data_IF_516103923559
#
_entry.id   IF_516103923559
#
_cell.length_a   1.000
_cell.length_b   1.000
_cell.length_c   1.000
_cell.angle_alpha   90.00
_cell.angle_beta   90.00
_cell.angle_gamma   90.00
#
_symmetry.space_group_name_H-M   'P 1'
#
loop_
_entity.id
_entity.type
_entity.pdbx_description
1 polymer ?
#
# COMPACT_ATOMS: atom_id res chain seq x y z
N UNK A 1 5.86 -9.63 17.36
CA UNK A 1 6.45 -8.86 18.28
C UNK A 1 5.67 -8.21 20.04
N UNK A 2 5.03 -8.20 20.01
CA UNK A 2 3.97 -8.56 21.31
C UNK A 2 3.90 -9.82 22.15
N UNK A 3 3.59 -11.06 21.26
CA UNK A 3 3.54 -11.78 21.88
C UNK A 3 4.88 -12.65 22.41
N UNK A 4 6.27 -12.18 22.16
CA UNK A 4 7.64 -11.99 22.60
C UNK A 4 8.04 -10.70 23.69
N UNK A 5 6.97 -9.76 24.07
CA UNK A 5 7.48 -8.99 24.60
C UNK A 5 8.07 -7.50 24.35
N UNK A 6 8.00 -7.80 22.68
CA UNK A 6 9.14 -6.22 22.71
C UNK A 6 8.33 -5.17 21.92
N UNK A 7 7.13 -5.28 21.94
CA UNK A 7 6.11 -4.25 21.64
C UNK A 7 5.50 -4.45 23.22
N UNK A 8 4.71 -3.36 23.68
CA UNK A 8 3.45 -3.23 25.36
C UNK A 8 2.18 -3.09 24.25
N UNK A 9 2.18 -1.87 23.23
CA UNK A 9 0.81 -1.50 22.62
C UNK A 9 1.14 -1.07 21.25
N UNK A 10 0.47 -2.53 20.70
CA UNK A 10 0.72 -2.06 18.74
C UNK A 10 -0.57 -1.67 18.61
N UNK A 11 -0.40 0.23 18.77
CA UNK A 11 -1.22 0.63 17.84
C UNK A 11 -0.97 0.60 16.20
N UNK A 12 -0.09 0.09 15.84
CA UNK A 12 -0.08 0.58 14.13
C UNK A 12 -0.85 -0.43 13.28
N UNK A 13 -1.40 0.71 12.76
CA UNK A 13 -2.59 0.43 11.60
C UNK A 13 -1.60 0.01 10.32
N UNK A 14 -2.17 -1.17 9.59
CA UNK A 14 -1.53 -1.28 8.49
C UNK A 14 -2.38 -1.07 7.56
N UNK A 15 -1.93 -0.70 6.01
CA UNK A 15 -2.29 0.17 4.73
C UNK A 15 -1.81 -0.80 3.89
N UNK A 16 -2.98 -1.46 2.60
CA UNK A 16 -2.79 -2.26 1.55
C UNK A 16 -2.60 -1.31 0.59
N UNK A 17 -1.55 -1.50 -0.28
CA UNK A 17 -1.38 -0.16 -1.54
C UNK A 17 -1.65 -1.29 -2.59
N UNK A 18 -2.43 -1.20 -3.83
CA UNK A 18 -2.54 -1.66 -4.88
C UNK A 18 -2.64 -0.25 -6.06
N UNK A 19 -2.48 -0.80 -7.21
CA UNK A 19 -2.86 -0.18 -8.71
C UNK A 19 -4.30 0.13 -8.85
N UNK A 20 -5.01 1.09 -8.93
CA UNK A 20 -5.99 0.88 -9.81
C UNK A 20 -6.22 -0.45 -10.86
N UNK A 21 -5.55 -0.35 -11.55
CA UNK A 21 -5.75 -1.55 -12.46
C UNK A 21 -5.50 -2.93 -12.37
N UNK A 22 -5.15 -3.04 -10.80
CA UNK A 22 -5.35 -4.53 -10.29
C UNK A 22 -5.51 -4.74 -8.68
N UNK A 23 -6.43 -4.09 -8.36
CA UNK A 23 -6.83 -4.24 -7.14
C UNK A 23 -7.40 -5.05 -5.99
N UNK A 24 -7.45 -6.36 -5.79
CA UNK A 24 -8.60 -7.35 -5.96
C UNK A 24 -8.83 -7.17 -4.07
N UNK A 25 -7.51 -7.01 -3.24
CA UNK A 25 -7.55 -6.45 -1.67
C UNK A 25 -8.54 -5.46 -1.33
N UNK A 26 -8.09 -4.11 -2.47
CA UNK A 26 -8.82 -2.75 -2.52
C UNK A 26 -10.37 -3.00 -2.61
N UNK A 27 -10.74 -3.92 -3.57
CA UNK A 27 -12.78 -4.10 -3.62
C UNK A 27 -12.52 -4.87 -2.60
N UNK A 28 -11.52 -6.06 -2.59
CA UNK A 28 -12.36 -6.96 -0.98
C UNK A 28 -12.91 -6.47 0.12
N UNK A 29 -11.86 -5.52 0.80
CA UNK A 29 -11.77 -4.74 1.59
C UNK A 29 -12.98 -3.43 1.60
N UNK A 30 -13.38 -3.06 0.39
CA UNK A 30 -14.30 -1.72 0.34
C UNK A 30 -15.87 -2.56 0.14
N UNK A 31 -15.84 -3.64 -0.13
CA UNK A 31 -17.44 -4.71 -0.16
C UNK A 31 -17.31 -5.56 1.12
N UNK A 32 -16.03 -5.47 1.70
CA UNK A 32 -16.38 -5.84 3.13
C UNK A 32 -16.39 -7.63 3.15
N UNK A 33 -15.68 -7.80 2.42
CA UNK A 33 -15.49 -9.77 2.28
C UNK A 33 -13.96 -9.96 2.41
N UNK A 34 -14.02 -11.43 3.34
CA UNK A 34 -13.04 -11.63 4.10
C UNK A 34 -12.34 -12.44 2.70
N UNK A 35 -12.49 -12.36 1.99
CA UNK A 35 -11.47 -12.88 0.56
C UNK A 35 -11.47 -12.43 -0.93
N UNK A 36 -10.36 -12.37 -1.59
CA UNK A 36 -10.18 -11.09 -2.54
C UNK A 36 -10.43 -12.18 -3.84
N UNK A 37 -11.86 -11.89 -4.66
CA UNK A 37 -11.70 -12.27 -6.00
C UNK A 37 -10.55 -12.09 -7.10
N UNK A 38 -10.71 -12.80 -8.12
CA UNK A 38 -9.24 -12.89 -8.79
C UNK A 38 -9.88 -11.17 -10.00
N UNK A 39 -8.58 -10.90 -10.15
CA UNK A 39 -9.03 -9.45 -10.92
C UNK A 39 -8.91 -9.24 -12.42
N UNK A 40 -10.29 -9.29 -13.17
CA UNK A 40 -9.74 -9.33 -14.54
C UNK A 40 -8.95 -8.41 -15.47
N UNK A 41 -8.40 -8.73 -16.52
CA UNK A 41 -7.82 -7.73 -17.60
C UNK A 41 -6.64 -6.64 -16.48
N UNK A 42 -5.98 -7.24 -15.68
CA UNK A 42 -4.82 -6.80 -14.69
C UNK A 42 -3.89 -6.03 -15.53
N UNK A 43 -3.98 -4.86 -15.05
CA UNK A 43 -2.65 -3.47 -15.90
C UNK A 43 -2.41 -2.85 -15.20
N UNK A 44 -0.88 -2.42 -15.13
CA UNK A 44 -0.39 -1.21 -14.47
C UNK A 44 1.47 -1.26 -14.73
N UNK A 45 1.54 -0.40 -14.71
CA UNK A 45 3.01 -0.16 -14.37
C UNK A 45 4.02 -0.64 -14.10
N UNK A 46 3.24 -0.81 -12.29
CA UNK A 46 3.82 -1.32 -11.20
C UNK A 46 4.16 -2.78 -11.41
N UNK A 47 4.75 -3.68 -12.11
CA UNK A 47 4.84 -4.82 -12.31
C UNK A 47 4.71 -5.42 -10.74
N UNK A 48 5.58 -5.39 -9.76
CA UNK A 48 4.97 -5.87 -8.51
C UNK A 48 3.56 -5.68 -7.99
N UNK A 49 2.77 -4.80 -8.22
CA UNK A 49 1.60 -4.39 -7.57
C UNK A 49 0.72 -4.89 -8.53
N UNK A 50 1.22 -5.92 -10.09
CA UNK A 50 0.31 -6.41 -11.02
C UNK A 50 0.10 -7.80 -10.21
N UNK A 51 -0.48 -8.52 -9.29
CA UNK A 51 -1.06 -9.24 -8.88
C UNK A 51 -2.61 -9.86 -9.00
N UNK A 52 -2.94 -10.20 -9.97
CA UNK A 52 -4.60 -10.84 -10.18
C UNK A 52 -5.29 -11.80 -9.12
N UNK A 53 -4.28 -12.46 -8.49
CA UNK A 53 -4.84 -13.66 -7.68
C UNK A 53 -3.76 -13.54 -6.26
N UNK A 54 -4.20 -12.34 -5.70
CA UNK A 54 -3.37 -12.54 -4.23
C UNK A 54 -3.24 -13.85 -3.24
N UNK A 55 -2.16 -14.24 -3.07
CA UNK A 55 -2.45 -15.70 -2.41
C UNK A 55 -2.75 -15.15 -0.99
N UNK A 56 -2.57 -14.89 -0.43
CA UNK A 56 -2.58 -14.25 1.08
C UNK A 56 -3.27 -13.31 1.23
N UNK A 57 -4.42 -12.98 0.39
CA UNK A 57 -5.58 -12.07 -0.06
C UNK A 57 -6.32 -12.44 1.84
N UNK A 58 -6.89 -13.70 2.49
CA UNK A 58 -7.49 -13.69 3.87
C UNK A 58 -6.24 -13.24 5.01
N UNK A 59 -5.39 -13.41 4.69
CA UNK A 59 -4.27 -13.13 6.12
C UNK A 59 -4.16 -11.23 6.25
N UNK A 60 -3.60 -10.48 4.88
CA UNK A 60 -4.08 -9.58 4.45
C UNK A 60 -5.10 -8.73 4.89
N UNK A 61 -6.24 -8.77 4.48
CA UNK A 61 -7.75 -8.60 5.00
C UNK A 61 -7.95 -8.53 6.38
N UNK A 62 -7.37 -9.56 6.74
CA UNK A 62 -7.56 -9.84 8.37
C UNK A 62 -6.53 -8.91 9.02
N UNK A 63 -5.33 -8.71 8.56
CA UNK A 63 -4.48 -7.80 9.33
C UNK A 63 -4.62 -6.14 9.49
N UNK A 64 -5.13 -6.10 8.15
CA UNK A 64 -5.78 -4.61 7.88
C UNK A 64 -6.92 -4.45 9.17
N UNK A 65 -7.86 -5.32 9.07
CA UNK A 65 -9.03 -5.15 9.90
C UNK A 65 -8.22 -4.79 11.94
N UNK A 66 -7.68 -6.10 11.56
CA UNK A 66 -7.11 -6.37 13.39
C UNK A 66 -6.17 -5.08 13.97
N UNK A 67 -5.86 -4.21 12.73
CA UNK A 67 -5.26 -3.15 13.37
C UNK A 67 -5.30 -1.59 12.99
N UNK A 68 -7.11 -2.13 12.72
CA UNK A 68 -8.22 -0.62 12.41
C UNK A 68 -7.18 0.30 11.06
N UNK A 69 -6.66 -1.01 10.17
CA UNK A 69 -6.22 -0.11 9.00
C UNK A 69 -7.40 0.11 8.00
N UNK A 70 -6.21 -0.26 6.18
CA UNK A 70 -7.32 0.27 5.15
C UNK A 70 -6.57 -0.70 4.08
N UNK A 71 -7.64 -0.27 3.32
CA UNK A 71 -6.77 -0.60 2.08
C UNK A 71 -7.34 0.39 0.85
N UNK A 72 -5.93 0.91 -0.18
CA UNK A 72 -6.01 2.14 -1.16
C UNK A 72 -5.53 1.72 -2.40
N UNK A 73 -6.31 2.00 -3.13
CA UNK A 73 -5.78 1.76 -4.83
C UNK A 73 -5.37 3.39 -5.43
N UNK A 74 -4.09 3.06 -6.31
CA UNK A 74 -3.41 4.42 -6.72
C UNK A 74 -3.13 3.95 -8.18
N UNK A 75 -3.79 5.79 -8.65
CA UNK A 75 -2.95 5.40 -10.68
C UNK A 75 -1.78 5.41 -10.54
N UNK A 76 -1.58 4.78 -11.52
CA UNK A 76 -0.10 4.75 -12.18
C UNK A 76 0.94 5.73 -12.45
N UNK A 77 -0.47 7.13 -13.30
CA UNK A 77 0.53 8.74 -12.84
C UNK A 77 0.86 8.99 -11.86
N UNK A 78 -0.11 8.97 -10.51
CA UNK A 78 -0.15 9.03 -9.45
C UNK A 78 1.63 8.15 -8.51
N UNK A 79 1.70 7.15 -8.67
CA UNK A 79 2.36 6.20 -8.50
C UNK A 79 3.85 7.49 -9.14
N UNK A 80 4.29 7.67 -10.35
CA UNK A 80 5.31 8.00 -11.55
C UNK A 80 5.40 8.86 -10.75
N UNK A 81 4.34 10.22 -10.29
CA UNK A 81 4.71 11.71 -10.06
C UNK A 81 5.65 11.32 -8.62
N UNK A 82 4.65 10.08 -7.18
CA UNK A 82 5.49 10.32 -6.42
C UNK A 82 6.87 9.46 -6.11
N UNK A 83 7.00 8.86 -7.34
CA UNK A 83 8.34 8.59 -7.62
C UNK A 83 9.38 9.22 -7.59
N UNK A 84 9.27 10.31 -8.70
CA UNK A 84 9.52 11.50 -8.85
C UNK A 84 10.32 12.48 -8.20
N UNK A 85 8.79 12.73 -6.98
CA UNK A 85 9.00 13.82 -5.98
C UNK A 85 10.37 12.91 -5.28
N UNK A 86 10.30 11.72 -4.27
CA UNK A 86 11.27 10.92 -3.67
C UNK A 86 12.38 11.15 -4.60
N UNK A 87 12.60 11.03 -5.40
CA UNK A 87 14.02 11.40 -6.01
C UNK A 87 14.45 12.96 -5.70
N UNK A 88 13.38 13.75 -6.26
CA UNK A 88 14.22 15.85 -6.34
C UNK A 88 14.00 15.71 -5.19
N UNK A 89 13.07 15.45 -3.90
CA UNK A 89 13.14 15.84 -2.78
C UNK A 89 13.99 15.53 -1.57
N UNK A 90 14.47 14.12 -1.54
CA UNK A 90 15.13 13.55 -0.41
C UNK A 90 16.09 12.33 -1.46
N UNK A 91 16.26 12.91 -2.60
CA UNK A 91 17.81 12.08 -3.33
C UNK A 91 16.98 10.14 -3.34
N UNK A 92 16.03 10.00 -3.08
CA UNK A 92 16.08 8.46 -2.95
C UNK A 92 15.41 7.87 -4.56
N UNK A 93 16.15 7.09 -4.91
CA UNK A 93 15.94 6.54 -6.61
C UNK A 93 14.90 5.01 -6.18
N UNK A 94 13.50 5.51 -5.51
CA UNK A 94 12.57 4.41 -5.46
C UNK A 94 12.24 3.68 -6.45
N UNK A 95 11.64 2.33 -6.71
CA UNK A 95 11.02 1.97 -7.96
C UNK A 95 9.59 3.16 -8.01
N UNK A 96 8.47 2.25 -8.99
CA UNK A 96 7.45 2.55 -8.76
C UNK A 96 6.48 2.64 -7.75
N UNK A 97 6.67 0.83 -7.13
CA UNK A 97 6.00 0.53 -6.04
C UNK A 97 6.02 1.53 -4.89
N UNK A 98 7.66 2.17 -4.88
CA UNK A 98 7.83 3.48 -3.51
C UNK A 98 7.01 4.45 -3.61
N UNK A 99 6.69 4.92 -4.80
CA UNK A 99 6.01 6.11 -5.56
C UNK A 99 4.29 5.61 -5.06
N UNK A 100 4.07 4.07 -5.28
CA UNK A 100 2.90 4.01 -4.98
C UNK A 100 2.02 4.00 -3.39
N UNK A 101 3.54 4.05 -2.46
CA UNK A 101 3.04 3.32 -1.04
C UNK A 101 3.10 5.76 -0.52
N UNK A 102 3.63 5.93 -1.54
CA UNK A 102 4.23 7.64 -0.68
C UNK A 102 2.79 8.44 -1.61
N UNK A 103 2.09 8.11 -2.46
CA UNK A 103 1.18 8.89 -2.86
C UNK A 103 -0.09 8.05 -2.04
N UNK A 104 -0.34 6.62 -1.93
CA UNK A 104 -1.48 6.48 -0.77
C UNK A 104 -1.09 7.08 0.35
N UNK A 105 -0.06 7.25 0.92
CA UNK A 105 0.21 7.72 2.22
C UNK A 105 -0.23 9.54 2.13
N UNK A 106 0.06 9.85 1.47
CA UNK A 106 -0.56 11.25 0.80
C UNK A 106 -1.51 11.33 0.64
N UNK A 107 -2.49 10.58 0.18
CA UNK A 107 -3.61 10.68 -0.09
C UNK A 107 -4.51 10.33 1.48
N UNK A 108 -4.32 9.51 2.38
CA UNK A 108 -4.71 9.21 3.51
C UNK A 108 -4.58 10.09 4.37
N UNK A 109 -3.12 10.93 4.33
CA UNK A 109 -3.21 12.12 5.00
C UNK A 109 -4.40 13.61 4.86
N UNK A 110 -4.39 13.36 3.45
CA UNK A 110 -5.14 14.38 2.69
C UNK A 110 -6.77 14.07 3.29
N UNK A 111 -7.13 12.86 3.35
CA UNK A 111 -8.15 12.16 4.12
C UNK A 111 -8.68 12.59 5.33
N UNK A 112 -7.58 13.03 6.32
CA UNK A 112 -7.49 13.21 7.77
C UNK A 112 -7.44 11.37 8.22
N UNK A 113 -6.86 10.12 7.32
CA UNK A 113 -6.93 9.09 7.87
C UNK A 113 -5.93 8.83 8.26
N UNK A 114 -4.16 9.63 8.27
CA UNK A 114 -3.20 9.91 9.22
C UNK A 114 -3.14 11.70 9.54
N UNK A 115 -2.58 11.22 10.83
CA UNK A 115 -2.87 12.55 11.81
C UNK A 115 -1.72 13.34 11.80
N UNK A 116 -1.61 14.27 12.14
CA UNK A 116 -0.38 15.34 12.33
C UNK A 116 0.46 14.79 13.56
N UNK A 117 1.48 14.47 13.34
CA UNK A 117 2.60 14.00 14.55
C UNK A 117 2.53 12.26 14.53
N UNK A 118 1.73 11.61 13.73
CA UNK A 118 1.79 10.05 13.31
C UNK A 118 2.95 9.82 12.63
N UNK A 119 3.82 8.83 12.88
CA UNK A 119 4.90 8.14 12.48
C UNK A 119 3.98 7.39 11.01
N UNK A 120 4.97 7.23 10.02
CA UNK A 120 4.67 7.12 8.86
C UNK A 120 5.57 6.40 8.23
N UNK A 121 5.66 4.14 8.09
CA UNK A 121 6.75 3.90 7.44
C UNK A 121 6.49 3.25 6.75
N UNK A 122 7.25 3.57 5.03
CA UNK A 122 6.73 3.28 3.70
C UNK A 122 7.47 2.13 3.22
N UNK A 123 7.08 1.21 3.19
CA UNK A 123 7.90 0.40 2.18
C UNK A 123 8.47 0.25 1.08
N UNK A 124 9.61 0.53 0.63
CA UNK A 124 10.23 1.14 -0.75
C UNK A 124 11.17 -0.25 -0.68
N UNK A 125 10.31 -1.05 -1.79
CA UNK A 125 11.00 -2.31 -2.01
C UNK A 125 12.26 -2.92 -3.21
N UNK A 126 12.24 -1.89 -4.01
CA UNK A 126 13.60 -1.75 -5.06
C UNK A 126 14.09 -0.41 -5.74
N UNK A 127 14.90 -0.34 -6.51
CA UNK A 127 15.06 0.92 -7.16
C UNK A 127 14.28 1.04 -8.61
N UNK A 128 14.75 2.46 -9.59
CA UNK A 128 14.40 2.55 -10.36
C UNK A 128 15.42 1.81 -11.34
N UNK A 129 16.11 1.58 -10.90
CA UNK A 129 17.55 0.54 -11.83
C UNK A 129 17.35 -0.96 -12.47
N UNK A 130 15.99 -1.19 -11.52
CA UNK A 130 15.60 -2.95 -11.48
C UNK A 130 14.49 -2.68 -12.58
N UNK A 131 14.16 -1.89 -13.32
CA UNK A 131 13.40 -2.01 -14.32
C UNK A 131 13.61 -1.33 -15.62
#
# INVERSE_FOLDING_TARGET
LAAIGLITNPETRLYAVQGEGCAPIVRAWLSGQPVAEPWQDAHTEAWGLRVPRARGDRLILRAIRDTDGGAIAVSDDRMQQETLRLQRTEGINACIEGGAVLAAARALRAAGQIREGETVVLFNTGNLQNY
#
